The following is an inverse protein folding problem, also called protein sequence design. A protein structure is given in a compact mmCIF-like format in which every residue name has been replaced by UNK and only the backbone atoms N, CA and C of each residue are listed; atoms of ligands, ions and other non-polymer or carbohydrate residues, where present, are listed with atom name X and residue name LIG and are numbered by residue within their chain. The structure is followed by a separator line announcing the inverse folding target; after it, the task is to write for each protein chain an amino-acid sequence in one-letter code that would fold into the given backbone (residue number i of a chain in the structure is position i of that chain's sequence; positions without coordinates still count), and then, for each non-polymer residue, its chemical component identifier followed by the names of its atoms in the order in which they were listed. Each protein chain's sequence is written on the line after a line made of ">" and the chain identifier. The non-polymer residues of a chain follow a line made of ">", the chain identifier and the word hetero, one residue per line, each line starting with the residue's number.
data_IF_236732773528
#
_entry.id   IF_236732773528
#
_cell.length_a   1.000
_cell.length_b   1.000
_cell.length_c   1.000
_cell.angle_alpha   90.00
_cell.angle_beta   90.00
_cell.angle_gamma   90.00
#
_symmetry.space_group_name_H-M   'P 1'
#
loop_
_entity.id
_entity.type
_entity.pdbx_description
1 polymer ?
#
# COMPACT_ATOMS: atom_id res chain seq x y z
N UNK A 1 -9.65 5.40 -14.18
CA UNK A 1 -9.40 4.29 -13.51
C UNK A 1 -7.40 3.82 -13.34
N UNK A 2 -6.89 3.69 -11.73
CA UNK A 2 -6.16 2.29 -11.60
C UNK A 2 -4.26 2.68 -12.26
N UNK A 3 -3.79 4.39 -12.21
CA UNK A 3 -2.52 4.33 -12.75
C UNK A 3 -1.77 3.18 -11.70
N UNK A 4 -1.96 3.31 -10.42
CA UNK A 4 -1.32 3.28 -9.39
C UNK A 4 -1.15 1.38 -9.36
N UNK A 5 -2.43 1.18 -9.10
CA UNK A 5 -2.48 -0.53 -9.60
C UNK A 5 -1.39 -1.14 -10.57
N UNK A 6 -1.53 -0.76 -11.72
CA UNK A 6 -0.87 -1.18 -12.67
C UNK A 6 0.83 -0.85 -12.64
N UNK A 7 1.04 0.18 -12.32
CA UNK A 7 2.60 0.38 -11.50
C UNK A 7 3.01 -0.38 -10.70
N UNK A 8 2.18 -0.50 -9.43
CA UNK A 8 2.27 -1.60 -8.19
C UNK A 8 2.18 -2.95 -8.61
N UNK A 9 1.61 -3.57 -9.53
CA UNK A 9 1.42 -4.86 -10.13
C UNK A 9 2.94 -4.90 -11.48
N UNK A 10 3.22 -4.06 -11.78
CA UNK A 10 4.74 -4.17 -13.00
C UNK A 10 5.56 -4.13 -11.80
N UNK A 11 5.90 -3.45 -11.03
CA UNK A 11 6.82 -3.15 -10.07
C UNK A 11 7.33 -4.98 -9.09
N UNK A 12 6.29 -5.50 -8.37
CA UNK A 12 6.22 -7.02 -8.13
C UNK A 12 6.67 -7.63 -9.35
N UNK A 13 6.38 -7.75 -10.91
CA UNK A 13 6.98 -8.96 -11.67
C UNK A 13 8.44 -7.92 -11.40
N UNK A 14 8.84 -6.93 -11.65
CA UNK A 14 10.41 -6.64 -11.64
C UNK A 14 11.36 -6.88 -10.10
N UNK A 15 10.72 -6.95 -9.36
CA UNK A 15 11.14 -7.54 -8.19
C UNK A 15 11.55 -9.12 -8.20
N UNK A 16 10.32 -9.67 -9.18
CA UNK A 16 10.94 -11.34 -9.38
C UNK A 16 11.49 -11.55 -10.15
N UNK A 17 11.09 -10.94 -11.07
CA UNK A 17 12.41 -11.30 -12.07
C UNK A 17 14.03 -10.93 -11.62
N UNK A 18 13.83 -10.28 -10.83
CA UNK A 18 15.60 -9.61 -9.85
C UNK A 18 15.75 -10.07 -9.37
N UNK A 19 14.80 -11.43 -7.93
CA UNK A 19 15.07 -12.09 -7.18
C UNK A 19 15.56 -13.26 -7.99
N UNK A 20 14.16 -14.18 -8.85
CA UNK A 20 14.85 -15.60 -9.60
C UNK A 20 15.97 -15.30 -10.41
N UNK A 21 16.24 -14.31 -11.23
CA UNK A 21 17.70 -14.03 -12.06
C UNK A 21 18.54 -14.31 -11.25
N UNK A 22 18.94 -13.67 -9.72
CA UNK A 22 19.87 -14.20 -9.33
C UNK A 22 20.51 -15.04 -8.79
N UNK A 23 18.96 -16.32 -8.56
CA UNK A 23 18.98 -17.27 -8.00
C UNK A 23 19.09 -18.65 -9.11
N UNK A 24 19.03 -18.05 -10.54
CA UNK A 24 18.90 -19.07 -11.66
C UNK A 24 19.17 -18.32 -12.63
N UNK A 25 20.07 -18.84 -13.55
CA UNK A 25 20.45 -18.02 -14.96
C UNK A 25 19.51 -17.77 -16.08
N UNK A 26 18.10 -18.57 -15.52
CA UNK A 26 17.12 -18.45 -16.65
C UNK A 26 15.84 -18.37 -15.68
N UNK A 27 14.99 -17.05 -16.30
CA UNK A 27 13.50 -16.93 -15.55
C UNK A 27 12.70 -17.01 -16.59
N UNK A 28 11.54 -18.06 -16.36
CA UNK A 28 10.49 -17.93 -17.14
C UNK A 28 9.47 -17.49 -16.69
N UNK A 29 8.19 -17.38 -17.39
CA UNK A 29 6.61 -17.11 -16.97
C UNK A 29 6.18 -18.03 -16.40
N UNK A 30 6.45 -18.78 -16.04
CA UNK A 30 5.88 -19.94 -15.18
C UNK A 30 6.65 -20.19 -14.07
N UNK A 31 8.05 -19.20 -13.92
CA UNK A 31 8.79 -19.66 -12.71
C UNK A 31 7.88 -17.79 -11.79
N UNK A 32 7.93 -16.81 -13.18
CA UNK A 32 7.38 -15.93 -12.85
C UNK A 32 5.99 -15.94 -11.74
N UNK A 33 4.62 -17.06 -12.49
CA UNK A 33 3.98 -17.34 -12.51
C UNK A 33 3.27 -18.34 -10.93
N UNK A 34 4.36 -19.13 -10.44
CA UNK A 34 4.29 -19.86 -9.16
C UNK A 34 4.78 -18.91 -8.32
N UNK A 35 6.05 -17.92 -8.28
CA UNK A 35 6.39 -16.76 -7.44
C UNK A 35 5.36 -16.21 -6.66
N UNK A 36 4.71 -15.01 -7.86
CA UNK A 36 3.50 -14.57 -7.56
C UNK A 36 1.49 -15.02 -7.43
N UNK A 37 2.12 -16.36 -7.17
CA UNK A 37 0.40 -16.95 -7.11
C UNK A 37 -0.14 -16.98 -8.31
N UNK A 38 0.07 -16.25 -9.51
CA UNK A 38 -0.65 -15.78 -10.23
C UNK A 38 -1.12 -16.74 -11.51
N UNK A 39 -2.06 -16.72 -12.15
CA UNK A 39 -2.49 -17.16 -13.54
C UNK A 39 -1.46 -17.23 -14.57
N UNK A 40 -1.09 -18.28 -15.36
CA UNK A 40 -0.54 -18.07 -16.80
C UNK A 40 -0.52 -17.08 -17.74
N UNK A 41 -1.96 -17.06 -17.94
CA UNK A 41 -2.18 -15.58 -18.94
C UNK A 41 -2.08 -14.18 -18.38
N UNK A 42 -2.38 -14.37 -17.61
CA UNK A 42 -1.82 -12.78 -16.53
C UNK A 42 -0.62 -12.78 -16.19
N UNK A 43 -0.06 -13.41 -16.61
CA UNK A 43 1.66 -13.11 -16.20
C UNK A 43 2.32 -12.98 -17.66
N UNK A 44 1.47 -13.71 -19.12
CA UNK A 44 2.08 -13.13 -20.18
C UNK A 44 1.31 -12.08 -20.81
N UNK A 45 0.02 -11.79 -20.32
CA UNK A 45 0.02 -10.03 -20.21
C UNK A 45 0.89 -9.32 -20.01
N UNK A 46 0.94 -9.52 -18.52
CA UNK A 46 2.33 -8.17 -18.16
C UNK A 46 3.69 -8.71 -18.10
N UNK A 47 4.24 -10.06 -18.71
CA UNK A 47 5.24 -9.54 -19.89
C UNK A 47 5.47 -9.17 -21.00
N UNK A 48 4.07 -9.37 -21.78
CA UNK A 48 4.19 -8.24 -22.85
C UNK A 48 4.01 -6.74 -22.65
N UNK A 49 3.50 -6.61 -21.91
CA UNK A 49 3.39 -4.92 -21.33
C UNK A 49 4.92 -4.33 -20.76
N UNK A 50 5.66 -5.40 -20.30
CA UNK A 50 6.72 -4.72 -19.62
C UNK A 50 8.21 -4.98 -20.74
N UNK A 51 8.02 -5.91 -21.69
CA UNK A 51 8.53 -5.57 -22.89
C UNK A 51 8.25 -4.96 -23.79
N UNK A 52 7.03 -4.55 -24.03
CA UNK A 52 6.18 -3.14 -24.87
C UNK A 52 7.14 -1.85 -23.88
N UNK A 53 7.26 -2.01 -22.98
CA UNK A 53 7.92 -0.66 -22.22
C UNK A 53 9.62 -0.88 -22.17
N UNK A 54 10.08 -1.80 -22.35
CA UNK A 54 11.49 -2.14 -22.30
C UNK A 54 12.06 -2.15 -21.11
N UNK A 55 11.34 -2.72 -20.62
CA UNK A 55 12.18 -3.09 -19.06
C UNK A 55 12.71 -4.13 -19.00
N UNK A 56 11.80 -4.98 -19.62
CA UNK A 56 12.47 -6.93 -19.62
C UNK A 56 13.06 -7.31 -21.40
N UNK A 57 13.81 -8.24 -21.12
CA UNK A 57 14.19 -9.12 -22.47
C UNK A 57 13.27 -10.36 -22.55
N UNK A 58 13.16 -10.65 -23.68
CA UNK A 58 12.60 -12.43 -23.52
C UNK A 58 13.18 -12.74 -25.06
N UNK A 59 14.17 -13.93 -24.69
CA UNK A 59 14.66 -14.49 -26.01
C UNK A 59 13.32 -15.06 -26.78
N UNK A 60 14.21 -16.02 -27.76
CA UNK A 60 13.08 -17.13 -28.59
C UNK A 60 12.83 -17.84 -27.76
N UNK A 61 13.76 -18.82 -27.10
CA UNK A 61 13.22 -19.97 -25.96
C UNK A 61 12.55 -19.58 -24.62
N UNK A 62 12.16 -18.34 -24.77
CA UNK A 62 10.65 -17.93 -23.86
C UNK A 62 11.90 -17.19 -22.52
N UNK A 63 13.46 -16.73 -22.68
CA UNK A 63 13.57 -16.61 -21.55
C UNK A 63 13.69 -15.31 -20.99
N UNK A 64 13.37 -14.84 -19.46
CA UNK A 64 13.00 -13.51 -19.54
C UNK A 64 14.47 -12.70 -18.27
N UNK A 65 14.77 -11.99 -19.01
CA UNK A 65 15.44 -11.05 -18.13
C UNK A 65 15.53 -9.73 -17.87
N UNK A 66 15.90 -8.54 -16.98
CA UNK A 66 15.74 -7.16 -16.99
C UNK A 66 16.57 -7.02 -17.85
N UNK A 67 16.25 -5.51 -18.53
CA UNK A 67 16.83 -4.45 -18.65
C UNK A 67 18.15 -3.65 -17.67
N UNK A 68 18.59 -2.87 -18.53
CA UNK A 68 19.05 -1.92 -17.09
C UNK A 68 18.22 -1.06 -16.73
N UNK A 69 17.41 -0.28 -17.24
CA UNK A 69 16.67 0.19 -16.76
C UNK A 69 15.17 -0.76 -16.10
N UNK A 70 14.79 -1.85 -16.16
CA UNK A 70 14.23 -2.87 -15.84
C UNK A 70 14.58 -3.71 -14.61
N UNK A 71 16.45 -3.71 -14.31
CA UNK A 71 17.03 -3.59 -13.09
C UNK A 71 16.98 -2.44 -12.14
N UNK A 72 17.42 -1.27 -12.62
CA UNK A 72 17.56 -0.24 -11.97
C UNK A 72 15.96 0.09 -11.14
N UNK A 73 14.80 -0.49 -11.67
CA UNK A 73 13.39 -0.01 -10.84
C UNK A 73 13.21 -1.27 -9.97
N UNK A 74 13.80 -2.43 -9.93
CA UNK A 74 13.70 -3.20 -9.00
C UNK A 74 14.47 -3.07 -8.22
N UNK A 75 15.63 -2.56 -8.43
CA UNK A 75 16.54 -2.36 -7.56
C UNK A 75 16.03 -1.30 -6.42
N UNK A 76 15.40 -0.18 -6.99
CA UNK A 76 14.67 1.06 -6.47
C UNK A 76 14.08 0.27 -5.31
N UNK A 77 12.87 -1.06 -5.99
CA UNK A 77 11.47 -0.85 -4.60
C UNK A 77 12.65 -1.97 -3.64
N UNK A 78 13.26 -2.90 -4.36
CA UNK A 78 14.34 -3.66 -3.24
C UNK A 78 14.78 -2.28 -1.90
N UNK A 79 15.07 -1.55 -2.09
CA UNK A 79 15.72 -0.87 -1.74
C UNK A 79 15.18 0.14 -0.95
N UNK A 80 13.42 0.51 -1.30
CA UNK A 80 12.56 0.97 -0.54
C UNK A 80 11.97 -0.03 0.87
N UNK A 81 11.94 -1.16 -0.03
CA UNK A 81 11.61 -2.00 1.14
C UNK A 81 12.44 -2.22 2.18
N UNK A 82 13.86 -2.33 1.75
CA UNK A 82 14.73 -2.33 3.46
C UNK A 82 14.77 -1.14 3.89
N UNK A 83 14.22 0.10 3.33
CA UNK A 83 14.35 0.94 4.08
C UNK A 83 13.04 1.35 5.22
N UNK A 84 12.24 0.68 4.60
CA UNK A 84 10.89 0.07 5.52
C UNK A 84 11.08 -0.28 6.68
N UNK A 85 11.94 -1.94 6.20
CA UNK A 85 11.55 -2.86 7.38
C UNK A 85 12.43 -2.00 8.46
N UNK A 86 13.67 -1.34 7.93
CA UNK A 86 14.44 -0.89 9.36
C UNK A 86 13.36 0.03 10.03
N UNK A 87 12.90 1.02 9.26
CA UNK A 87 12.04 2.32 9.79
C UNK A 87 10.83 1.88 10.91
N UNK A 88 10.10 0.45 10.33
CA UNK A 88 9.21 -0.06 11.36
C UNK A 88 9.83 -1.00 12.51
N UNK A 89 11.19 -1.78 12.51
CA UNK A 89 11.58 -2.47 13.49
C UNK A 89 12.05 -0.98 14.22
N UNK A 90 12.60 0.13 14.25
CA UNK A 90 13.21 0.75 15.02
C UNK A 90 11.93 1.52 15.56
N UNK A 91 10.75 2.20 14.83
CA UNK A 91 9.92 2.74 15.51
C UNK A 91 8.64 2.41 15.69
N UNK A 92 8.39 0.83 15.50
CA UNK A 92 6.83 0.41 16.03
C UNK A 92 7.04 -1.01 16.64
N UNK A 93 8.36 -1.10 16.97
CA UNK A 93 8.64 -2.59 18.06
C UNK A 93 8.35 -4.01 17.24
N UNK A 94 7.29 -3.96 16.20
CA UNK A 94 7.08 -5.20 15.52
C UNK A 94 8.23 -6.32 15.32
N UNK A 95 7.89 -7.49 14.97
CA UNK A 95 8.86 -8.94 14.89
C UNK A 95 9.40 -8.01 13.34
N UNK A 96 10.73 -8.85 12.94
CA UNK A 96 11.01 -8.31 11.77
C UNK A 96 10.22 -9.14 10.53
N UNK A 97 9.47 -10.42 10.91
CA UNK A 97 8.59 -10.92 9.84
C UNK A 97 7.82 -10.18 9.87
N UNK A 98 6.66 -9.42 10.58
CA UNK A 98 5.60 -8.43 10.55
C UNK A 98 6.25 -6.83 9.44
N UNK A 99 7.89 -6.60 10.34
CA UNK A 99 8.36 -5.23 9.16
C UNK A 99 8.25 -5.73 7.83
N UNK A 100 8.49 -6.95 7.56
CA UNK A 100 9.07 -7.51 5.93
C UNK A 100 7.28 -7.58 5.57
N UNK A 101 6.39 -7.99 6.18
CA UNK A 101 4.85 -7.68 5.63
C UNK A 101 4.77 -6.96 5.65
N UNK A 102 4.55 -5.66 6.32
CA UNK A 102 4.09 -4.15 6.00
C UNK A 102 5.07 -3.60 5.47
N UNK A 103 6.22 -3.30 4.93
CA UNK A 103 7.02 -3.14 4.11
C UNK A 103 6.69 -3.30 2.66
N UNK A 104 6.47 -4.33 1.89
CA UNK A 104 6.33 -5.06 0.89
C UNK A 104 4.72 -4.47 0.83
N UNK A 105 3.43 -4.05 1.12
CA UNK A 105 2.50 -3.75 1.00
C UNK A 105 2.92 -2.23 0.71
N UNK A 106 3.42 -1.69 1.70
CA UNK A 106 3.90 0.06 2.06
C UNK A 106 5.05 0.22 0.30
N UNK A 107 5.85 -0.49 0.40
CA UNK A 107 6.77 -0.07 -0.97
C UNK A 107 6.34 0.83 -2.27
N UNK A 108 4.91 0.53 -2.80
CA UNK A 108 4.77 0.80 -4.03
C UNK A 108 3.82 1.93 -4.08
N UNK A 109 3.44 2.41 -2.66
CA UNK A 109 2.49 3.42 -2.68
C UNK A 109 3.26 4.65 -1.79
N UNK A 110 4.34 4.53 -1.25
CA UNK A 110 5.34 5.35 -0.80
C UNK A 110 5.24 6.54 -1.87
N UNK A 111 5.64 7.75 -1.26
CA UNK A 111 6.01 8.94 -2.12
C UNK A 111 7.84 8.76 -1.76
N UNK A 112 8.81 9.35 -2.99
CA UNK A 112 10.11 9.57 -3.27
C UNK A 112 10.60 10.75 -1.81
N UNK A 113 9.55 11.48 -1.54
CA UNK A 113 9.87 12.76 -0.08
C UNK A 113 9.56 11.94 1.17
N UNK A 114 8.98 10.75 1.07
CA UNK A 114 8.60 9.76 2.18
C UNK A 114 9.80 9.08 2.36
N UNK A 115 10.41 7.96 1.16
CA UNK A 115 11.44 6.97 1.31
C UNK A 115 12.37 8.11 1.83
N UNK A 116 12.85 8.99 1.00
CA UNK A 116 13.95 10.33 1.51
C UNK A 116 13.89 10.60 2.82
N UNK A 117 12.55 10.83 3.74
CA UNK A 117 12.78 11.05 4.96
C UNK A 117 13.08 9.81 5.73
N UNK A 118 12.38 8.68 5.56
CA UNK A 118 13.08 7.70 6.04
C UNK A 118 14.60 7.40 5.98
N UNK A 119 15.07 7.29 4.51
CA UNK A 119 16.60 7.52 4.32
C UNK A 119 17.20 8.34 5.71
N UNK A 120 17.34 9.78 6.03
CA UNK A 120 17.41 10.44 6.67
C UNK A 120 16.93 10.23 7.76
N UNK A 121 15.98 9.95 8.20
CA UNK A 121 16.06 8.72 9.65
C UNK A 121 16.94 8.22 9.88
N UNK A 122 17.09 6.55 9.08
CA UNK A 122 17.93 5.47 9.18
C UNK A 122 19.66 6.32 9.32
N UNK A 123 19.85 7.16 8.52
CA UNK A 123 21.30 8.01 8.48
C UNK A 123 21.40 8.42 10.06
N UNK A 124 20.57 9.62 10.42
CA UNK A 124 20.55 9.98 11.98
C UNK A 124 20.53 9.43 12.75
N UNK A 125 19.79 7.95 12.89
CA UNK A 125 20.17 7.47 14.07
C UNK A 125 21.07 5.88 13.86
N UNK A 126 22.03 6.17 13.00
CA UNK A 126 23.17 5.33 12.57
C UNK A 126 22.63 3.90 12.37
N UNK A 127 21.25 3.41 12.11
CA UNK A 127 20.45 2.28 11.91
C UNK A 127 21.39 1.42 10.54
N UNK A 128 22.38 0.07 11.44
CA UNK A 128 22.51 -0.95 10.80
C UNK A 128 21.92 -1.72 9.68
N UNK A 129 22.33 -2.31 8.53
CA UNK A 129 21.53 -3.79 7.70
C UNK A 129 21.34 -4.43 8.85
N UNK A 130 19.74 -5.00 9.60
CA UNK A 130 20.03 -6.00 10.21
C UNK A 130 20.72 -7.30 10.22
N UNK A 131 21.51 -7.76 10.74
CA UNK A 131 22.78 -9.18 10.18
C UNK A 131 21.78 -10.47 9.88
N UNK A 132 20.57 -10.28 9.91
CA UNK A 132 20.23 -11.59 9.09
C UNK A 132 19.84 -11.44 7.84
N UNK A 133 20.81 -12.28 7.14
CA UNK A 133 20.55 -12.70 5.19
C UNK A 133 19.17 -13.62 5.50
N UNK A 134 18.16 -13.35 5.99
CA UNK A 134 16.69 -14.39 6.44
C UNK A 134 15.58 -14.00 5.21
N UNK A 135 15.79 -15.16 4.42
CA UNK A 135 15.20 -15.55 3.91
C UNK A 135 13.73 -15.14 4.04
N UNK A 136 13.11 -13.39 3.55
CA UNK A 136 11.80 -13.43 3.89
C UNK A 136 11.58 -12.62 2.43
N UNK A 137 11.18 -13.16 1.23
CA UNK A 137 10.32 -12.32 0.46
C UNK A 137 9.80 -13.70 -0.32
N UNK A 138 8.34 -14.49 0.40
CA UNK A 138 7.56 -15.45 -0.40
C UNK A 138 6.18 -15.01 0.22
N UNK A 139 6.17 -14.37 0.83
CA UNK A 139 4.92 -13.72 0.83
C UNK A 139 4.39 -11.75 -0.08
N UNK A 140 3.98 -12.34 -1.15
CA UNK A 140 3.40 -11.61 -1.57
C UNK A 140 1.65 -11.26 -1.23
N UNK A 141 1.24 -10.33 -0.81
CA UNK A 141 0.51 -10.10 0.16
C UNK A 141 -1.50 -10.55 -1.42
N UNK A 142 -2.08 -11.92 -0.19
CA UNK A 142 -3.12 -11.80 -1.22
C UNK A 142 -4.14 -10.76 -1.47
N UNK A 143 -4.62 -10.83 -1.91
CA UNK A 143 -5.55 -9.73 -3.11
C UNK A 143 -6.31 -9.07 -2.08
N UNK A 144 -5.97 -8.35 -0.98
CA UNK A 144 -7.45 -7.63 -0.41
C UNK A 144 -7.56 -6.35 -0.66
N UNK A 145 -7.44 -6.03 -2.17
CA UNK A 145 -7.90 -4.54 -2.58
C UNK A 145 -9.83 -4.54 -2.69
N UNK A 146 -10.34 -5.72 -2.66
CA UNK A 146 -11.96 -5.44 -1.87
C UNK A 146 -12.28 -4.95 -0.68
N UNK A 147 -11.56 -4.90 0.63
CA UNK A 147 -11.46 -4.24 1.81
C UNK A 147 -11.23 -2.79 1.47
N UNK A 148 -10.06 -2.25 0.72
CA UNK A 148 -9.70 -1.38 1.10
C UNK A 148 -10.09 -0.13 -0.09
N UNK A 149 -11.03 -0.66 -0.77
CA UNK A 149 -11.96 0.25 -2.02
C UNK A 149 -13.36 0.29 -0.53
N UNK A 150 -13.30 -0.53 -0.20
CA UNK A 150 -14.70 -0.45 0.92
C UNK A 150 -14.52 0.67 1.69
N UNK A 151 -13.62 0.38 2.87
CA UNK A 151 -12.75 1.07 3.36
C UNK A 151 -13.31 2.28 3.31
N UNK A 152 -12.37 3.22 2.40
CA UNK A 152 -12.24 4.32 1.80
C UNK A 152 -13.11 4.83 1.65
N UNK A 153 -14.45 4.45 1.46
CA UNK A 153 -15.84 4.87 1.09
C UNK A 153 -16.18 5.02 2.48
N UNK A 154 -16.36 4.37 3.99
CA UNK A 154 -16.40 4.49 5.33
C UNK A 154 -16.31 5.31 5.30
N UNK A 155 -14.99 5.65 5.46
CA UNK A 155 -13.59 7.17 5.72
C UNK A 155 -14.30 8.33 5.09
N UNK A 156 -13.99 8.10 4.03
CA UNK A 156 -14.80 9.80 3.34
C UNK A 156 -16.46 10.13 3.92
N UNK A 157 -17.30 9.20 3.82
CA UNK A 157 -18.60 9.26 4.51
C UNK A 157 -18.61 9.80 5.55
N UNK A 158 -17.93 9.49 7.07
CA UNK A 158 -17.37 9.63 7.97
C UNK A 158 -16.65 11.04 7.93
N UNK A 159 -15.71 11.39 7.94
CA UNK A 159 -15.41 13.09 6.85
C UNK A 159 -16.16 13.86 6.49
N UNK A 160 -16.88 13.28 5.50
CA UNK A 160 -17.85 14.33 4.95
C UNK A 160 -19.29 15.21 6.09
N UNK A 161 -19.29 14.13 6.62
CA UNK A 161 -20.57 14.17 7.80
C UNK A 161 -20.27 15.15 9.27
N UNK A 162 -18.94 15.64 8.84
CA UNK A 162 -18.26 16.17 10.16
C UNK A 162 -18.10 18.05 8.84
N UNK A 163 -18.49 17.76 7.88
CA UNK A 163 -18.96 19.25 6.69
C UNK A 163 -20.09 19.67 6.50
N UNK A 164 -21.10 18.50 6.44
CA UNK A 164 -22.40 18.09 5.66
C UNK A 164 -23.60 17.74 6.95
N UNK A 165 -24.44 18.18 6.60
CA UNK A 165 -25.52 17.44 7.35
C UNK A 165 -25.98 16.04 6.51
N UNK A 166 -25.98 16.26 5.15
CA UNK A 166 -26.26 15.17 4.76
C UNK A 166 -25.16 14.32 3.48
N UNK A 167 -25.18 13.05 3.61
CA UNK A 167 -24.10 12.75 2.41
C UNK A 167 -24.50 11.93 1.28
N UNK A 168 -24.21 12.11 -0.02
CA UNK A 168 -25.29 11.48 -0.95
C UNK A 168 -23.70 10.24 -1.90
N UNK A 169 -23.93 9.35 -2.63
CA UNK A 169 -23.07 9.09 -3.13
C UNK A 169 -22.13 9.23 -4.57
N UNK A 170 -22.84 10.97 -5.10
CA UNK A 170 -22.20 11.82 -5.71
C UNK A 170 -21.04 12.92 -4.85
N UNK A 171 -21.37 12.81 -3.49
CA UNK A 171 -20.44 13.42 -2.98
C UNK A 171 -18.99 12.89 -2.70
N UNK A 172 -19.42 11.45 -2.92
CA UNK A 172 -18.38 10.17 -2.69
C UNK A 172 -17.45 10.46 -3.95
N UNK A 173 -18.43 10.30 -5.05
CA UNK A 173 -17.64 10.14 -6.68
C UNK A 173 -16.90 11.62 -6.66
N UNK A 174 -17.17 13.10 -6.19
CA UNK A 174 -16.55 13.82 -6.44
C UNK A 174 -15.19 14.11 -5.61
N UNK A 175 -15.46 13.66 -4.43
CA UNK A 175 -14.22 14.06 -3.52
C UNK A 175 -13.21 12.73 -3.57
N UNK A 176 -13.73 11.56 -4.43
CA UNK A 176 -12.69 10.63 -4.59
C UNK A 176 -12.40 10.50 -6.36
N UNK A 177 -12.55 10.92 -6.64
CA UNK A 177 -12.90 11.48 -8.26
C UNK A 177 -13.00 10.27 -9.26
N UNK A 178 -14.00 9.54 -8.94
CA UNK A 178 -14.35 8.52 -9.10
C UNK A 178 -15.51 8.14 -10.17
N UNK A 179 -15.98 7.32 -10.75
CA UNK A 179 -17.41 7.44 -11.62
C UNK A 179 -18.12 7.18 -10.71
N UNK A 180 -19.80 7.83 -10.85
CA UNK A 180 -20.48 7.43 -10.27
C UNK A 180 -21.11 6.31 -10.04
N UNK A 181 -20.98 5.51 -11.13
CA UNK A 181 -21.70 4.17 -11.43
C UNK A 181 -20.60 3.09 -10.36
N UNK A 182 -19.66 3.43 -10.22
CA UNK A 182 -18.25 2.58 -9.47
C UNK A 182 -18.79 2.89 -8.01
N UNK A 183 -18.91 4.10 -7.35
CA UNK A 183 -19.49 4.02 -6.41
C UNK A 183 -20.96 3.35 -5.67
N UNK A 184 -22.07 3.74 -6.74
CA UNK A 184 -23.14 3.06 -6.63
C UNK A 184 -23.21 1.33 -6.58
N UNK A 185 -22.39 1.14 -7.40
CA UNK A 185 -21.64 -0.64 -7.46
C UNK A 185 -21.37 -0.89 -6.23
N UNK A 186 -20.61 0.10 -5.16
CA UNK A 186 -19.87 0.22 -3.74
C UNK A 186 -20.73 0.01 -2.75
N UNK A 187 -21.55 0.91 -2.80
CA UNK A 187 -22.63 1.69 -1.44
C UNK A 187 -23.41 0.04 -1.92
N UNK A 188 -23.97 -0.39 -2.88
CA UNK A 188 -24.55 -2.03 -2.98
C UNK A 188 -24.69 -3.26 -1.75
N UNK A 189 -22.85 -2.79 -2.52
CA UNK A 189 -22.13 -4.12 -1.70
C UNK A 189 -21.56 -3.89 -0.18
N UNK A 190 -21.83 -2.36 0.53
CA UNK A 190 -21.29 -2.19 1.76
C UNK A 190 -22.53 -2.25 2.31
N UNK A 191 -23.80 -1.65 2.09
CA UNK A 191 -25.34 -1.87 2.27
C UNK A 191 -25.70 -3.63 2.72
N UNK A 192 -25.44 -4.30 1.68
CA UNK A 192 -25.14 -6.26 1.59
C UNK A 192 -24.72 -6.44 2.99
N UNK A 193 -23.53 -6.12 2.81
CA UNK A 193 -22.63 -6.13 4.41
C UNK A 193 -22.52 -5.85 5.36
N UNK A 194 -23.79 -4.58 5.60
CA UNK A 194 -23.88 -4.33 7.11
C UNK A 194 -23.71 -2.96 7.65
N UNK A 195 -22.45 -2.53 6.32
CA UNK A 195 -22.17 -0.87 7.05
C UNK A 195 -22.48 -0.06 7.01
N UNK A 196 -23.97 0.18 5.30
CA UNK A 196 -24.42 1.18 4.93
C UNK A 196 -26.15 0.91 5.24
N UNK A 197 -26.69 2.22 5.56
CA UNK A 197 -28.00 2.24 5.19
C UNK A 197 -28.31 3.26 4.18
N UNK A 198 -29.76 3.35 3.35
CA UNK A 198 -29.72 4.60 2.93
C UNK A 198 -31.22 5.16 3.51
N UNK A 199 -30.83 6.28 4.29
CA UNK A 199 -32.19 6.90 4.45
C UNK A 199 -33.16 8.02 3.64
N UNK A 200 -33.72 8.73 4.00
CA UNK A 200 -34.40 9.56 3.05
C UNK A 200 -33.94 10.55 1.95
N UNK A 201 -34.25 11.09 0.96
CA UNK A 201 -33.53 11.70 -0.25
C UNK A 201 -32.16 11.02 -0.56
N UNK A 202 -31.92 9.75 -0.64
CA UNK A 202 -30.61 8.82 -0.74
C UNK A 202 -29.41 9.51 0.31
N UNK A 203 -29.94 10.03 1.09
CA UNK A 203 -28.63 9.68 2.37
C UNK A 203 -28.22 8.26 2.94
N UNK A 204 -26.37 8.53 2.36
CA UNK A 204 -25.97 7.73 2.76
C UNK A 204 -25.41 7.53 4.67
N UNK A 205 -25.99 6.63 5.21
CA UNK A 205 -26.27 6.75 6.43
C UNK A 205 -25.31 5.07 7.27
N UNK A 206 -24.41 5.50 8.04
CA UNK A 206 -23.30 4.55 8.47
C UNK A 206 -23.99 3.68 9.81
N UNK A 207 -24.16 2.94 9.69
CA UNK A 207 -24.58 1.90 10.60
C UNK A 207 -23.40 1.47 11.92
N UNK A 208 -23.83 1.14 13.09
CA UNK A 208 -22.99 1.02 14.04
C UNK A 208 -21.60 0.14 13.86
N UNK A 209 -21.78 -0.52 12.86
CA UNK A 209 -20.76 -1.22 12.26
C UNK A 209 -19.75 -0.57 11.27
N UNK A 210 -20.55 0.54 10.53
CA UNK A 210 -20.06 1.29 9.38
C UNK A 210 -19.17 2.42 10.25
N UNK A 211 -19.37 2.66 11.01
CA UNK A 211 -19.28 4.01 12.08
C UNK A 211 -17.84 3.70 12.74
N UNK A 212 -17.87 2.15 13.31
CA UNK A 212 -16.75 2.01 13.83
C UNK A 212 -15.44 1.14 13.13
N UNK A 213 -15.83 0.81 11.90
CA UNK A 213 -14.69 0.61 10.54
C UNK A 213 -14.54 1.95 10.02
N UNK A 214 -15.33 3.10 10.01
CA UNK A 214 -14.93 4.36 9.86
C UNK A 214 -13.85 5.01 10.41
N UNK A 215 -14.08 4.85 12.24
CA UNK A 215 -13.33 5.38 12.90
C UNK A 215 -11.89 4.83 12.82
N UNK A 216 -12.12 3.51 12.80
CA UNK A 216 -10.69 2.97 12.53
C UNK A 216 -9.51 3.20 11.35
N UNK A 217 -10.43 3.28 10.79
CA UNK A 217 -9.57 3.71 9.40
C UNK A 217 -9.06 5.25 9.68
N UNK A 218 -10.04 6.00 10.09
CA UNK A 218 -9.42 7.60 10.07
C UNK A 218 -8.76 7.95 11.08
N UNK A 219 -8.45 6.49 12.37
CA UNK A 219 -7.95 7.18 13.34
C UNK A 219 -6.63 6.57 12.74
N UNK A 220 -6.54 5.36 12.17
CA UNK A 220 -4.75 5.51 11.56
C UNK A 220 -4.90 6.36 10.61
N UNK A 221 -5.52 6.59 9.66
CA UNK A 221 -4.80 7.94 8.77
C UNK A 221 -4.49 9.30 9.79
N UNK A 222 -5.34 9.29 10.63
CA UNK A 222 -4.41 11.15 11.25
C UNK A 222 -3.27 10.34 12.08
N UNK A 223 -2.89 9.04 12.86
CA UNK A 223 -1.83 8.58 13.47
C UNK A 223 -0.55 8.74 12.85
N UNK A 224 -0.88 8.21 11.20
CA UNK A 224 0.29 7.89 10.18
C UNK A 224 0.80 9.42 9.95
N UNK A 225 -0.30 10.05 9.62
CA UNK A 225 0.34 11.60 9.04
C UNK A 225 0.57 12.05 10.08
N UNK A 226 0.32 11.90 11.51
CA UNK A 226 1.21 12.62 12.57
C UNK A 226 2.25 11.86 12.65
N UNK A 227 2.61 10.57 12.66
CA UNK A 227 4.14 9.73 12.93
C UNK A 227 5.06 10.06 11.86
N UNK A 228 4.50 10.34 10.16
CA UNK A 228 5.33 10.55 9.70
C UNK A 228 6.01 11.89 9.37
N UNK A 229 4.86 13.15 9.64
CA UNK A 229 5.22 14.53 10.15
C UNK A 229 6.56 14.27 11.24
N UNK A 230 6.28 13.68 12.16
CA UNK A 230 7.16 13.77 13.38
C UNK A 230 8.33 13.30 13.43
N UNK A 231 8.82 11.98 12.58
CA UNK A 231 9.31 10.96 12.24
C UNK A 231 10.54 11.32 11.46
N UNK A 232 9.67 12.05 10.32
CA UNK A 232 10.62 12.18 8.51
C UNK A 232 10.60 13.65 8.67
N UNK A 233 9.67 14.64 8.98
CA UNK A 233 9.90 16.09 8.77
C UNK A 233 9.63 16.49 7.60
N UNK A 234 8.48 15.97 7.01
CA UNK A 234 8.25 15.53 5.79
C UNK A 234 6.62 16.78 5.17
N UNK A 235 6.26 17.55 4.30
CA UNK A 235 5.37 18.48 4.56
C UNK A 235 3.92 17.83 4.84
N UNK A 236 3.07 18.64 5.08
CA UNK A 236 1.78 18.16 5.73
C UNK A 236 1.14 17.17 4.57
N UNK A 237 1.29 17.87 3.65
CA UNK A 237 0.57 17.34 2.36
C UNK A 237 0.85 16.32 1.68
N UNK A 238 2.09 16.10 1.62
CA UNK A 238 2.54 14.39 1.46
C UNK A 238 2.20 13.37 2.61
N UNK A 239 2.68 13.93 3.72
CA UNK A 239 1.91 12.83 5.00
C UNK A 239 0.77 12.68 4.95
N UNK A 240 -0.36 13.63 4.41
CA UNK A 240 -2.07 12.99 4.21
C UNK A 240 -1.96 12.16 3.65
N UNK A 241 -1.24 12.78 2.27
CA UNK A 241 -1.66 11.48 1.09
C UNK A 241 -0.63 10.19 1.67
N UNK A 242 0.30 10.07 1.89
CA UNK A 242 0.61 8.90 2.42
C UNK A 242 0.33 7.95 3.19
N UNK A 243 0.18 8.73 4.39
CA UNK A 243 -1.13 8.33 4.99
C UNK A 243 -2.32 7.22 4.99
N UNK A 244 -2.79 8.30 3.83
CA UNK A 244 -4.10 7.60 3.27
C UNK A 244 -3.68 6.25 2.33
N UNK A 245 -3.05 6.14 1.97
CA UNK A 245 -2.01 5.33 0.98
C UNK A 245 -2.08 3.73 2.01
N UNK A 246 -1.16 4.37 3.06
CA UNK A 246 -0.99 3.17 3.90
C UNK A 246 -1.54 2.73 4.90
N UNK A 247 -2.42 3.89 5.62
CA UNK A 247 -3.50 2.64 6.58
C UNK A 247 -4.42 1.46 6.54
N UNK A 248 -4.63 1.45 4.90
CA UNK A 248 -5.36 0.12 4.72
C UNK A 248 -4.35 -0.92 4.75
N UNK A 249 -3.09 -0.44 4.80
CA UNK A 249 -1.61 -1.81 4.25
C UNK A 249 -0.98 -2.54 5.53
N UNK A 250 -0.93 -1.42 7.06
CA UNK A 250 -0.28 -1.61 7.94
C UNK A 250 -0.74 -3.40 8.62
N UNK A 251 -0.47 -3.76 9.29
CA UNK A 251 -0.92 -4.79 10.19
C UNK A 251 -1.70 -3.90 11.46
N UNK A 252 -2.23 -4.16 12.43
CA UNK A 252 -2.90 -3.61 13.30
C UNK A 252 -1.77 -3.89 14.67
N UNK A 253 -0.24 -4.66 14.94
CA UNK A 253 0.50 -4.84 15.07
C UNK A 253 1.76 -3.15 15.34
N UNK A 254 1.81 -3.36 13.97
CA UNK A 254 2.42 -2.08 13.58
C UNK A 254 1.63 -0.29 13.84
N UNK A 255 0.48 -0.52 13.49
CA UNK A 255 -0.28 0.27 14.05
C UNK A 255 -0.65 0.79 15.61
N UNK A 256 -0.41 -0.13 16.60
CA UNK A 256 -0.06 0.00 17.95
C UNK A 256 1.14 0.25 18.41
N UNK A 257 2.01 0.06 17.65
CA UNK A 257 3.35 0.43 17.53
C UNK A 257 3.52 2.18 17.33
N UNK A 258 2.89 2.48 16.25
CA UNK A 258 2.91 3.79 16.06
C UNK A 258 2.21 4.59 16.71
N UNK A 259 1.35 4.39 17.70
CA UNK A 259 0.62 4.97 18.52
C UNK A 259 1.28 4.89 19.87
N UNK A 260 2.33 3.44 20.00
CA UNK A 260 2.92 3.72 21.31
C UNK A 260 4.61 4.26 21.33
N UNK A 261 5.00 4.81 20.19
CA UNK A 261 6.19 5.80 19.45
C UNK A 261 5.63 7.29 19.51
N UNK A 262 4.55 7.66 19.07
CA UNK A 262 3.93 8.57 19.26
C UNK A 262 3.74 8.94 20.70
N UNK A 263 2.94 8.31 21.47
CA UNK A 263 2.91 8.81 23.21
C UNK A 263 4.07 8.50 23.64
N UNK A 264 4.98 8.47 23.55
CA UNK A 264 6.20 8.20 24.28
C UNK A 264 6.96 9.59 24.03
N UNK A 265 6.77 10.02 22.56
CA UNK A 265 7.37 10.91 21.98
C UNK A 265 6.15 12.46 22.38
N UNK A 266 5.72 12.07 23.30
CA UNK A 266 4.69 13.06 23.52
C UNK A 266 3.40 13.89 22.68
N UNK A 267 3.16 13.34 21.33
CA UNK A 267 2.84 13.83 20.29
C UNK A 267 1.28 13.50 20.75
N UNK A 268 0.38 14.61 20.51
CA UNK A 268 -0.69 14.65 20.95
C UNK A 268 -1.46 14.32 19.21
N UNK A 269 -2.26 12.94 18.79
CA UNK A 269 -3.29 12.94 17.78
C UNK A 269 -4.67 13.32 18.47
N UNK A 270 -5.33 13.99 17.59
CA UNK A 270 -6.65 14.51 17.89
C UNK A 270 -7.81 13.38 17.89
#
# INVERSE_FOLDING_TARGET
>A
MSSHIEHESMENYLETIHKLGGLKQSVRSIDIARELGLSRPSVSRAVKILRERGLITVTEDGFISLTSAGNDLAERVMHIHACLVKFLLDTTGVTVVQADIDACRIEHVVSDETVKGIEDYISRNSLTAPETETEVCSHFPDSTELLESGENYLETILILRRKKDWVRAVDIANLLNLSRASVSRAIGVLRQKGYLDIGEGNELILTAKGETCAREIYSKHLHLEAFLKFTLGIPDEIADKDACRIEHMISREAFQGIKKYLKNHGVKVG
#
